data_IF_493510514415
#
_entry.id   IF_493510514415
#
_cell.length_a   1.000
_cell.length_b   1.000
_cell.length_c   1.000
_cell.angle_alpha   90.00
_cell.angle_beta   90.00
_cell.angle_gamma   90.00
#
_symmetry.space_group_name_H-M   'P 1'
#
loop_
_entity.id
_entity.type
_entity.pdbx_description
1 polymer ?
#
# COMPACT_ATOMS: atom_id res chain seq x y z
N UNK A 1 30.02 -43.91 -14.25
CA UNK A 1 30.27 -42.34 -14.09
C UNK A 1 29.32 -41.14 -14.57
N UNK A 2 28.70 -41.37 -16.02
CA UNK A 2 28.06 -40.49 -16.99
C UNK A 2 26.74 -40.43 -15.97
N UNK A 3 26.15 -41.47 -14.96
CA UNK A 3 24.69 -41.06 -14.38
C UNK A 3 25.01 -40.67 -13.21
N UNK A 4 26.03 -40.54 -12.64
CA UNK A 4 26.25 -39.52 -11.48
C UNK A 4 25.87 -38.19 -11.71
N UNK A 5 26.48 -37.98 -12.72
CA UNK A 5 27.12 -36.56 -13.42
C UNK A 5 25.84 -35.21 -13.47
N UNK A 6 24.65 -36.81 -14.58
CA UNK A 6 23.60 -36.18 -14.53
C UNK A 6 22.75 -35.73 -13.11
N UNK A 7 22.88 -36.76 -12.12
CA UNK A 7 21.99 -36.79 -11.12
C UNK A 7 22.73 -35.30 -9.99
N UNK A 8 24.02 -35.13 -10.39
CA UNK A 8 24.90 -33.93 -9.56
C UNK A 8 24.19 -32.60 -9.84
N UNK A 9 23.59 -32.68 -12.04
CA UNK A 9 23.61 -31.47 -12.47
C UNK A 9 22.21 -30.73 -11.98
N UNK A 10 21.39 -31.89 -12.16
CA UNK A 10 19.59 -31.79 -11.42
C UNK A 10 19.74 -31.00 -9.82
N UNK A 11 20.75 -32.18 -9.06
CA UNK A 11 20.54 -31.23 -7.79
C UNK A 11 21.25 -30.09 -7.38
N UNK A 12 21.81 -29.56 -8.25
CA UNK A 12 22.97 -28.12 -8.26
C UNK A 12 21.61 -27.39 -8.79
N UNK A 13 21.10 -27.46 -9.99
CA UNK A 13 19.90 -26.98 -10.64
C UNK A 13 18.71 -26.80 -9.33
N UNK A 14 18.28 -27.09 -8.83
CA UNK A 14 17.76 -27.44 -7.91
C UNK A 14 18.09 -26.52 -6.40
N UNK A 15 18.76 -26.61 -5.89
CA UNK A 15 19.46 -26.29 -5.03
C UNK A 15 19.45 -24.70 -5.87
N UNK A 16 20.25 -24.13 -6.80
CA UNK A 16 20.29 -23.24 -7.19
C UNK A 16 19.17 -21.96 -7.45
N UNK A 17 17.79 -22.63 -7.93
CA UNK A 17 16.42 -22.18 -7.73
C UNK A 17 15.56 -21.96 -6.51
N UNK A 18 16.53 -22.88 -5.66
CA UNK A 18 15.82 -22.55 -4.29
C UNK A 18 16.24 -21.69 -3.42
N UNK A 19 18.07 -21.55 -3.67
CA UNK A 19 18.38 -20.39 -3.02
C UNK A 19 18.08 -19.28 -3.84
N UNK A 20 17.53 -18.65 -5.07
CA UNK A 20 16.87 -17.80 -5.70
C UNK A 20 16.03 -17.45 -5.53
N UNK A 21 14.72 -17.93 -4.88
CA UNK A 21 13.68 -18.66 -4.43
C UNK A 21 13.11 -17.99 -3.36
N UNK A 22 14.49 -18.37 -2.25
CA UNK A 22 14.45 -17.68 -0.92
C UNK A 22 15.30 -16.22 -0.48
N UNK A 23 16.07 -15.84 -1.72
CA UNK A 23 16.80 -14.47 -1.64
C UNK A 23 15.91 -13.47 -2.16
N UNK A 24 15.23 -13.88 -3.21
CA UNK A 24 13.95 -12.98 -3.57
C UNK A 24 12.74 -12.80 -2.85
N UNK A 25 12.39 -13.31 -1.48
CA UNK A 25 11.43 -13.76 -0.99
C UNK A 25 11.72 -12.04 0.28
N UNK A 26 10.44 -11.36 0.08
CA UNK A 26 10.41 -10.47 0.90
C UNK A 26 10.84 -10.44 2.36
N UNK A 27 12.20 -9.90 2.94
CA UNK A 27 11.95 -10.12 4.40
C UNK A 27 11.57 -9.43 4.76
N UNK A 28 10.42 -10.11 6.20
CA UNK A 28 9.94 -9.21 7.03
C UNK A 28 9.99 -8.90 7.90
N UNK A 29 11.22 -7.80 7.92
CA UNK A 29 11.75 -6.71 8.66
C UNK A 29 10.76 -6.66 9.66
N UNK A 30 10.36 -6.72 11.15
CA UNK A 30 9.91 -6.64 12.37
C UNK A 30 10.01 -5.52 12.59
N UNK A 31 9.96 -3.81 12.30
CA UNK A 31 10.48 -2.79 13.03
C UNK A 31 10.00 -2.75 14.85
N UNK A 32 10.36 -2.40 15.84
CA UNK A 32 9.01 -2.47 16.73
C UNK A 32 8.04 -0.86 16.38
N UNK A 33 7.23 -1.77 16.80
CA UNK A 33 5.62 -1.43 16.62
C UNK A 33 5.52 0.31 17.28
N UNK A 34 6.44 0.80 18.11
CA UNK A 34 6.68 1.64 18.78
C UNK A 34 7.49 3.06 18.41
N UNK A 35 7.61 2.41 17.67
CA UNK A 35 9.25 3.43 16.74
C UNK A 35 8.94 3.95 15.37
N UNK A 36 7.94 5.29 15.78
CA UNK A 36 7.13 6.30 14.23
C UNK A 36 8.46 6.94 13.41
N UNK A 37 9.67 6.49 13.91
CA UNK A 37 10.77 7.06 12.80
C UNK A 37 10.91 5.52 11.47
N UNK A 38 10.77 4.68 12.18
CA UNK A 38 10.62 3.46 10.99
C UNK A 38 8.96 3.26 10.12
N UNK A 39 9.20 2.89 9.23
CA UNK A 39 8.27 2.15 8.67
C UNK A 39 7.41 1.00 8.83
N UNK A 40 6.77 0.48 9.75
CA UNK A 40 6.46 -0.47 9.98
C UNK A 40 5.37 -1.51 9.31
N UNK A 41 5.12 -2.34 8.90
CA UNK A 41 4.28 -2.87 7.82
C UNK A 41 3.17 -3.95 9.08
N UNK A 42 3.55 -3.33 10.01
CA UNK A 42 2.04 -4.30 10.80
C UNK A 42 0.97 -3.20 11.29
N UNK A 43 1.61 -2.01 11.50
CA UNK A 43 1.27 -0.11 11.71
C UNK A 43 0.43 -0.39 9.90
N UNK A 44 0.93 -0.69 9.44
CA UNK A 44 0.30 -0.01 8.03
C UNK A 44 -0.85 -1.44 7.49
N UNK A 45 -0.46 -2.89 7.84
CA UNK A 45 -1.66 -3.57 7.99
C UNK A 45 -2.78 -3.44 9.14
N UNK A 46 -2.99 -2.87 9.61
CA UNK A 46 -4.11 -2.84 11.01
C UNK A 46 -5.02 -1.52 10.30
N UNK A 47 -4.09 -0.31 9.25
CA UNK A 47 -4.96 0.06 9.00
C UNK A 47 -5.50 0.00 7.24
N UNK A 48 -5.13 -1.27 6.73
CA UNK A 48 -5.67 -1.96 5.56
C UNK A 48 -6.84 -2.49 6.31
N UNK A 49 -6.75 -3.36 7.03
CA UNK A 49 -7.20 -4.11 7.75
C UNK A 49 -8.86 -3.38 8.58
N UNK A 50 -8.43 -2.03 9.04
CA UNK A 50 -9.93 -1.53 9.17
C UNK A 50 -10.67 -1.16 7.98
N UNK A 51 -9.87 -0.39 6.94
CA UNK A 51 -10.35 0.11 5.45
C UNK A 51 -11.29 -0.96 4.43
N UNK A 52 -10.48 -2.27 5.12
CA UNK A 52 -11.61 -3.40 4.39
C UNK A 52 -12.28 -4.43 5.07
N UNK A 53 -12.76 -3.46 6.07
CA UNK A 53 -13.89 -4.56 7.21
C UNK A 53 -15.16 -4.85 6.15
N UNK A 54 -15.39 -3.70 5.80
CA UNK A 54 -16.46 -3.68 4.74
C UNK A 54 -16.54 -3.22 3.52
N UNK A 55 -17.51 -4.11 2.53
CA UNK A 55 -16.71 -3.34 0.88
C UNK A 55 -17.37 -2.22 0.83
N UNK A 56 -16.27 -1.12 0.14
CA UNK A 56 -16.68 0.31 0.10
C UNK A 56 -16.54 0.69 -1.09
N UNK A 57 -17.10 0.28 -2.36
CA UNK A 57 -17.55 0.54 -3.33
C UNK A 57 -18.02 2.03 -3.76
N UNK A 58 -17.68 2.12 -4.98
CA UNK A 58 -18.77 4.19 -5.56
C UNK A 58 -19.88 3.66 -5.20
N UNK A 59 -20.80 4.62 -4.53
CA UNK A 59 -21.95 5.06 -4.15
C UNK A 59 -22.55 3.54 -3.30
N UNK A 60 -21.59 2.88 -2.38
CA UNK A 60 -22.01 2.33 -1.21
C UNK A 60 -22.03 3.40 -0.15
N UNK A 61 -22.90 3.19 0.85
CA UNK A 61 -22.70 4.07 2.30
C UNK A 61 -21.81 3.40 3.08
N UNK A 62 -20.94 2.64 3.19
CA UNK A 62 -19.35 2.28 3.02
C UNK A 62 -18.19 3.42 2.87
N UNK A 63 -18.45 3.99 1.63
CA UNK A 63 -17.89 4.76 1.07
C UNK A 63 -17.45 5.69 1.49
N UNK A 64 -18.52 6.59 1.83
CA UNK A 64 -18.62 8.06 3.02
C UNK A 64 -17.58 7.49 4.20
N UNK A 65 -17.76 6.65 4.72
CA UNK A 65 -17.61 6.30 5.91
C UNK A 65 -16.13 5.87 6.20
N UNK A 66 -15.14 5.11 4.68
CA UNK A 66 -13.98 5.14 4.71
C UNK A 66 -13.61 6.39 4.34
N UNK A 67 -14.28 7.41 3.42
CA UNK A 67 -13.65 8.46 3.25
C UNK A 67 -13.09 9.63 4.30
N UNK A 68 -14.10 9.06 4.97
CA UNK A 68 -14.23 10.22 6.52
C UNK A 68 -13.18 9.47 7.46
N UNK A 69 -13.29 8.47 7.99
CA UNK A 69 -11.80 7.98 8.55
C UNK A 69 -10.55 8.10 7.81
N UNK A 70 -10.34 8.14 6.59
CA UNK A 70 -9.34 8.48 6.37
C UNK A 70 -8.60 10.11 6.47
N UNK A 71 -9.75 10.70 6.03
CA UNK A 71 -9.60 12.27 6.07
C UNK A 71 -9.04 11.99 7.78
N UNK A 72 -9.98 11.59 8.54
CA UNK A 72 -9.55 11.82 10.16
C UNK A 72 -8.29 11.18 10.68
N UNK A 73 -7.83 10.21 10.21
CA UNK A 73 -6.29 10.07 10.14
C UNK A 73 -5.52 10.94 9.85
N UNK A 74 -5.71 11.16 8.68
CA UNK A 74 -4.55 12.14 8.05
C UNK A 74 -4.75 13.72 9.10
N UNK A 75 -5.69 14.14 9.61
CA UNK A 75 -5.91 15.31 10.49
C UNK A 75 -5.10 14.61 11.83
N UNK A 76 -5.49 13.51 12.64
CA UNK A 76 -4.59 12.94 13.85
C UNK A 76 -3.59 13.30 13.58
N UNK A 77 -2.58 12.75 12.09
CA UNK A 77 -1.12 12.94 11.82
C UNK A 77 -0.94 14.55 11.85
N UNK A 78 -1.58 15.66 11.77
CA UNK A 78 -1.60 16.90 12.01
C UNK A 78 -1.11 17.36 9.99
N UNK A 79 -1.97 16.47 9.34
CA UNK A 79 -1.48 16.75 7.97
C UNK A 79 -2.80 17.51 7.51
N UNK A 80 -2.66 18.52 6.78
CA UNK A 80 -3.47 19.38 6.58
C UNK A 80 -4.32 18.61 5.13
N UNK A 81 -5.49 18.28 5.47
CA UNK A 81 -6.31 18.00 4.63
C UNK A 81 -7.43 18.14 4.12
N UNK A 82 -7.76 18.37 2.61
CA UNK A 82 -8.39 18.54 1.78
C UNK A 82 -9.29 17.64 1.26
N UNK A 83 -10.48 17.77 0.93
CA UNK A 83 -11.42 16.57 -0.08
C UNK A 83 -12.16 17.40 -1.28
N UNK A 84 -11.36 17.19 -2.26
CA UNK A 84 -12.34 17.65 -3.57
C UNK A 84 -13.41 16.49 -4.31
N UNK A 85 -14.40 17.30 -4.34
CA UNK A 85 -15.40 16.19 -4.44
C UNK A 85 -15.94 17.07 -6.31
N UNK A 86 -16.38 15.64 -7.14
CA UNK A 86 -16.54 15.81 -8.74
C UNK A 86 -17.28 15.14 -8.82
N UNK A 87 -17.61 15.26 -10.38
CA UNK A 87 -18.05 14.15 -10.74
C UNK A 87 -17.00 14.02 -12.64
N UNK A 88 -16.99 12.85 -12.33
CA UNK A 88 -16.48 12.12 -13.57
C UNK A 88 -16.95 10.63 -14.20
N UNK A 89 -16.97 10.36 -15.51
CA UNK A 89 -17.72 9.70 -16.44
C UNK A 89 -16.72 8.73 -16.77
N UNK A 90 -16.32 7.46 -16.26
CA UNK A 90 -16.21 6.27 -16.75
C UNK A 90 -15.99 5.89 -18.58
N UNK A 91 -15.26 5.73 -18.98
CA UNK A 91 -14.97 5.13 -20.06
C UNK A 91 -16.54 4.28 -20.47
N UNK A 92 -17.00 4.14 -19.79
CA UNK A 92 -18.22 3.14 -20.04
C UNK A 92 -19.68 3.86 -19.74
N UNK A 93 -19.40 5.18 -19.54
CA UNK A 93 -20.44 6.37 -19.66
C UNK A 93 -21.34 6.18 -18.52
N UNK A 94 -20.74 5.45 -17.33
CA UNK A 94 -20.95 5.66 -15.94
C UNK A 94 -20.60 7.12 -15.14
N UNK A 95 -21.96 7.95 -14.81
CA UNK A 95 -21.50 9.02 -14.10
C UNK A 95 -20.89 8.75 -12.85
N UNK A 96 -19.50 9.09 -11.87
CA UNK A 96 -19.65 8.69 -10.73
C UNK A 96 -19.40 9.95 -10.34
N UNK A 97 -19.96 10.48 -9.11
CA UNK A 97 -19.19 11.36 -7.85
C UNK A 97 -17.67 10.93 -7.34
N UNK A 98 -16.79 11.41 -7.70
CA UNK A 98 -15.90 11.25 -7.47
C UNK A 98 -15.13 12.32 -6.01
N UNK A 99 -14.38 11.83 -5.07
CA UNK A 99 -13.86 12.02 -3.89
C UNK A 99 -12.36 12.11 -3.97
N UNK A 100 -11.84 13.01 -3.89
CA UNK A 100 -10.29 13.00 -3.78
C UNK A 100 -10.03 13.55 -2.65
N UNK A 101 -9.05 12.71 -1.50
CA UNK A 101 -8.70 13.58 -0.43
C UNK A 101 -7.21 13.83 -0.62
N UNK A 102 -6.89 14.82 -0.34
CA UNK A 102 -5.44 15.52 -0.59
C UNK A 102 -4.93 15.56 1.10
N UNK A 103 -3.93 15.27 1.23
CA UNK A 103 -3.52 15.65 2.45
C UNK A 103 -1.77 16.32 2.00
N UNK A 104 -1.63 17.41 2.56
CA UNK A 104 -0.40 18.22 2.13
C UNK A 104 0.20 18.04 3.59
N UNK A 105 1.74 17.90 3.20
CA UNK A 105 3.06 17.90 4.12
C UNK A 105 3.51 19.21 3.64
N UNK A 106 4.03 20.29 4.54
CA UNK A 106 4.60 21.61 3.67
C UNK A 106 6.08 21.10 3.77
N UNK A 107 6.92 21.56 3.16
CA UNK A 107 7.92 21.30 3.13
C UNK A 107 9.19 22.68 3.54
N UNK A 108 10.26 22.62 4.28
CA UNK A 108 11.29 23.42 4.79
C UNK A 108 11.76 24.26 3.56
N UNK A 109 11.95 23.94 2.87
CA UNK A 109 12.96 25.22 2.07
C UNK A 109 12.58 25.20 0.41
N UNK A 110 11.67 24.28 -0.39
CA UNK A 110 11.18 23.78 -1.17
C UNK A 110 9.79 25.03 -1.72
N UNK A 111 10.43 25.12 -3.17
CA UNK A 111 8.88 25.98 -4.25
C UNK A 111 8.46 24.72 -4.98
N UNK A 112 8.36 23.81 -4.84
CA UNK A 112 8.22 22.54 -6.02
C UNK A 112 7.00 21.62 -4.56
N UNK A 113 6.11 20.77 -5.23
CA UNK A 113 5.72 20.14 -4.70
C UNK A 113 5.92 18.20 -5.28
N UNK A 114 6.11 17.69 -4.37
CA UNK A 114 6.13 15.79 -5.22
C UNK A 114 4.98 15.93 -4.75
N UNK A 115 4.52 15.02 -5.89
CA UNK A 115 3.21 13.99 -5.72
C UNK A 115 3.12 12.76 -5.64
N UNK A 116 2.98 11.94 -4.55
CA UNK A 116 2.86 10.66 -3.99
C UNK A 116 1.76 10.15 -4.90
#
# INVERSE_FOLDING_TARGET
>A
MKKYASLLSVFVLLLVLAAGYFLQMPQTIEYEEQNLANFSTKRAFKMVEKLTKEPHYVGSANHDVVAQMLVQELKTMGIATQVQEGYTMSDWGNLVQSKNIIGRIKGTNSKKALLL
#
